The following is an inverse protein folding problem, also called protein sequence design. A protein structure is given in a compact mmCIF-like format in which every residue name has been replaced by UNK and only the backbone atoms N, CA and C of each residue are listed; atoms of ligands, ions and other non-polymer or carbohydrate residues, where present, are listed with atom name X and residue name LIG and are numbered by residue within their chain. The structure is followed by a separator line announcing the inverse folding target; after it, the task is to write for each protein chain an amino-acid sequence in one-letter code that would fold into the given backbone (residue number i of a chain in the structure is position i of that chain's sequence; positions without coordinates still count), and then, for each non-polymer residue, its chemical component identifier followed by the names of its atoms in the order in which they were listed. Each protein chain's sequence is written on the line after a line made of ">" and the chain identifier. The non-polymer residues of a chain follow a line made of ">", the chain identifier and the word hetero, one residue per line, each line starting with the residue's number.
data_IF_306890317783
#
_entry.id   IF_306890317783
#
_cell.length_a   1.000
_cell.length_b   1.000
_cell.length_c   1.000
_cell.angle_alpha   90.00
_cell.angle_beta   90.00
_cell.angle_gamma   90.00
#
_symmetry.space_group_name_H-M   'P 1'
#
loop_
_entity.id
_entity.type
_entity.pdbx_description
1 polymer ?
#
# COMPACT_ATOMS: atom_id res chain seq x y z
N UNK A 1 5.07 -23.62 4.66
CA UNK A 1 5.01 -22.84 5.80
C UNK A 1 4.28 -22.71 6.64
N UNK A 2 3.77 -23.24 8.08
CA UNK A 2 2.01 -23.08 8.29
C UNK A 2 1.60 -21.54 8.64
N UNK A 3 2.51 -20.24 8.85
CA UNK A 3 1.87 -19.15 8.90
C UNK A 3 1.85 -18.71 7.29
N UNK A 4 1.99 -19.01 6.35
CA UNK A 4 2.01 -18.94 5.00
C UNK A 4 0.51 -19.75 4.22
N UNK A 5 0.21 -20.16 5.17
CA UNK A 5 -1.45 -21.09 5.02
C UNK A 5 -2.46 -20.41 6.09
N UNK A 6 -2.30 -19.87 7.25
CA UNK A 6 -2.83 -19.38 8.27
C UNK A 6 -3.41 -17.75 7.77
N UNK A 7 -2.16 -17.40 7.28
CA UNK A 7 -2.42 -15.77 7.40
C UNK A 7 -3.41 -15.36 6.53
N UNK A 8 -3.41 -16.15 5.09
CA UNK A 8 -4.61 -15.36 4.15
C UNK A 8 -5.71 -15.53 4.28
N UNK A 9 -6.58 -16.70 5.20
CA UNK A 9 -7.60 -16.68 5.48
C UNK A 9 -8.42 -15.30 6.32
N UNK A 10 -7.07 -15.31 7.24
CA UNK A 10 -7.51 -13.90 8.18
C UNK A 10 -7.28 -12.74 7.43
N UNK A 11 -6.21 -12.46 6.34
CA UNK A 11 -6.53 -11.22 5.98
C UNK A 11 -7.53 -10.38 5.36
N UNK A 12 -8.28 -11.98 4.63
CA UNK A 12 -9.63 -11.51 3.26
C UNK A 12 -10.76 -10.55 4.66
N UNK A 13 -11.02 -11.20 5.36
CA UNK A 13 -11.81 -10.31 6.15
C UNK A 13 -11.28 -8.84 6.56
N UNK A 14 -9.96 -8.65 7.03
CA UNK A 14 -9.34 -7.66 6.68
C UNK A 14 -9.63 -6.12 5.64
N UNK A 15 -9.50 -7.09 4.90
CA UNK A 15 -9.61 -6.10 3.33
C UNK A 15 -10.60 -5.47 3.10
N UNK A 16 -11.58 -6.67 3.60
CA UNK A 16 -13.27 -6.49 3.30
C UNK A 16 -13.39 -5.11 4.24
N UNK A 17 -12.75 -5.93 5.01
CA UNK A 17 -13.49 -4.17 6.42
C UNK A 17 -12.72 -2.68 6.29
N UNK A 18 -11.40 -3.10 5.51
CA UNK A 18 -10.67 -1.54 5.47
C UNK A 18 -12.02 -0.50 3.90
N UNK A 19 -12.16 -1.58 2.84
CA UNK A 19 -12.77 -0.98 2.48
C UNK A 19 -14.20 -0.17 2.47
N UNK A 20 -15.07 -1.54 3.67
CA UNK A 20 -16.10 -0.78 4.22
C UNK A 20 -15.73 0.59 5.51
N UNK A 21 -15.00 0.57 6.00
CA UNK A 21 -14.18 1.44 6.57
C UNK A 21 -14.10 2.83 5.83
N UNK A 22 -13.39 2.83 4.76
CA UNK A 22 -13.17 3.87 3.63
C UNK A 22 -14.39 4.66 3.15
N UNK A 23 -15.35 3.49 2.90
CA UNK A 23 -16.80 3.99 2.35
C UNK A 23 -17.83 4.99 3.50
N UNK A 24 -17.20 4.40 4.78
CA UNK A 24 -17.82 5.11 5.91
C UNK A 24 -17.06 7.23 6.44
N UNK A 25 -15.85 6.48 6.35
CA UNK A 25 -14.78 7.88 6.40
C UNK A 25 -14.99 8.48 5.12
N UNK A 26 -15.83 8.25 4.03
CA UNK A 26 -15.84 8.46 2.63
C UNK A 26 -17.42 9.35 2.95
N UNK A 27 -18.32 8.94 3.62
CA UNK A 27 -19.17 9.63 4.12
C UNK A 27 -19.21 10.75 5.02
N UNK A 28 -18.23 10.39 6.46
CA UNK A 28 -18.50 11.27 7.28
C UNK A 28 -17.89 12.49 6.62
N UNK A 29 -16.69 12.37 5.72
CA UNK A 29 -16.17 13.47 5.25
C UNK A 29 -17.02 14.40 4.43
N UNK A 30 -17.98 13.82 3.39
CA UNK A 30 -18.99 14.48 2.81
C UNK A 30 -19.77 15.49 3.52
N UNK A 31 -20.77 14.61 4.62
CA UNK A 31 -21.54 15.41 5.50
C UNK A 31 -20.49 16.45 6.31
N UNK A 32 -19.59 16.76 6.59
CA UNK A 32 -18.97 17.23 7.46
C UNK A 32 -18.56 18.88 6.48
N UNK A 33 -18.52 18.31 5.10
CA UNK A 33 -18.56 19.16 4.10
C UNK A 33 -19.79 20.23 3.56
N UNK A 34 -20.74 19.69 4.41
CA UNK A 34 -22.24 20.24 3.58
C UNK A 34 -22.76 19.67 2.85
N UNK A 35 -22.36 18.45 1.94
CA UNK A 35 -23.00 18.03 0.89
C UNK A 35 -24.60 17.65 1.11
N UNK A 36 -25.37 18.17 0.35
CA UNK A 36 -26.57 17.55 0.59
C UNK A 36 -27.03 16.05 0.62
N UNK A 37 -28.25 15.82 0.75
CA UNK A 37 -28.33 14.02 1.00
C UNK A 37 -28.26 13.68 -0.54
N UNK A 38 -27.54 13.14 -0.79
CA UNK A 38 -27.92 12.01 -1.69
C UNK A 38 -28.00 10.41 -1.26
N UNK A 39 -28.57 10.02 -2.29
CA UNK A 39 -29.07 8.88 -2.76
C UNK A 39 -27.96 7.84 -2.54
N UNK A 40 -27.93 6.72 -2.11
CA UNK A 40 -27.44 5.59 -1.51
C UNK A 40 -26.25 5.27 -2.90
N UNK A 41 -26.68 4.62 -3.81
CA UNK A 41 -26.72 4.81 -5.37
C UNK A 41 -25.13 5.43 -5.75
N UNK A 42 -25.73 7.03 -5.27
CA UNK A 42 -24.92 8.59 -6.15
C UNK A 42 -23.84 8.07 -5.23
N UNK A 43 -24.36 8.15 -3.66
CA UNK A 43 -23.11 7.94 -2.57
C UNK A 43 -21.79 7.58 -3.16
N UNK A 44 -22.41 5.77 -3.63
CA UNK A 44 -21.60 4.42 -3.75
C UNK A 44 -20.71 4.70 -4.60
N UNK A 45 -21.19 5.62 -5.90
CA UNK A 45 -20.70 5.82 -7.10
C UNK A 45 -19.42 7.25 -7.20
N UNK A 46 -20.28 8.16 -5.96
CA UNK A 46 -18.71 8.75 -5.94
C UNK A 46 -17.60 8.50 -5.31
N UNK A 47 -18.39 7.72 -3.97
CA UNK A 47 -16.80 6.94 -3.16
C UNK A 47 -15.67 6.09 -4.24
N UNK A 48 -16.42 5.19 -5.27
CA UNK A 48 -15.87 4.75 -6.12
C UNK A 48 -15.01 5.39 -7.05
N UNK A 49 -15.33 6.14 -7.75
CA UNK A 49 -14.61 7.59 -8.03
C UNK A 49 -13.48 8.11 -7.38
N UNK A 50 -13.93 8.44 -6.54
CA UNK A 50 -12.71 9.40 -5.73
C UNK A 50 -11.91 8.32 -5.15
N UNK A 51 -12.11 6.95 -4.41
CA UNK A 51 -11.00 6.25 -3.98
C UNK A 51 -10.69 4.64 -4.93
N UNK A 52 -10.93 4.92 -5.81
CA UNK A 52 -11.21 3.71 -6.94
C UNK A 52 -9.88 2.69 -6.92
N UNK A 53 -8.33 4.06 -6.67
CA UNK A 53 -7.22 2.98 -6.91
C UNK A 53 -6.94 2.36 -5.61
N UNK A 54 -7.95 2.68 -4.30
CA UNK A 54 -7.32 1.90 -3.51
C UNK A 54 -8.13 0.80 -3.73
N UNK A 55 -9.66 0.91 -3.81
CA UNK A 55 -10.68 -0.11 -3.63
C UNK A 55 -10.20 -1.21 -4.79
N UNK A 56 -10.03 -0.64 -5.98
CA UNK A 56 -9.38 -2.08 -6.49
C UNK A 56 -8.22 -2.13 -6.62
N UNK A 57 -7.11 -1.68 -5.43
CA UNK A 57 -5.71 -2.70 -4.71
C UNK A 57 -6.79 -3.94 -4.32
N UNK A 58 -7.49 -3.28 -3.23
CA UNK A 58 -8.00 -4.47 -2.13
C UNK A 58 -8.62 -5.37 -2.75
N UNK A 59 -9.94 -5.04 -4.19
CA UNK A 59 -10.24 -5.89 -4.67
C UNK A 59 -9.71 -7.12 -5.31
N UNK A 60 -8.40 -6.57 -5.47
CA UNK A 60 -7.10 -7.23 -6.35
C UNK A 60 -6.53 -8.01 -4.99
N UNK A 61 -6.41 -7.87 -4.18
CA UNK A 61 -5.71 -8.36 -3.10
C UNK A 61 -6.87 -9.82 -2.95
N UNK A 62 -8.14 -9.25 -2.97
CA UNK A 62 -9.05 -10.32 -2.10
C UNK A 62 -9.35 -11.11 -3.49
N UNK A 63 -9.45 -10.84 -4.58
CA UNK A 63 -10.18 -11.92 -5.65
C UNK A 63 -9.08 -12.19 -6.89
N UNK A 64 -7.98 -11.90 -6.29
CA UNK A 64 -6.63 -12.32 -7.21
C UNK A 64 -5.58 -12.91 -5.93
N UNK A 65 -5.14 -12.08 -5.36
CA UNK A 65 -3.87 -12.20 -4.70
C UNK A 65 -4.19 -13.31 -3.64
N UNK A 66 -5.42 -13.52 -3.03
CA UNK A 66 -6.00 -14.54 -2.37
C UNK A 66 -5.54 -15.77 -2.75
N UNK A 67 -6.54 -16.08 -3.48
CA UNK A 67 -7.06 -17.38 -4.57
C UNK A 67 -5.61 -17.50 -5.08
N UNK A 68 -4.78 -17.37 -5.42
CA UNK A 68 -3.47 -17.58 -5.48
C UNK A 68 -2.60 -17.87 -4.65
N UNK A 69 -2.78 -17.41 -3.87
CA UNK A 69 -1.46 -17.48 -2.37
C UNK A 69 -2.24 -18.91 -1.86
N UNK A 70 -3.52 -19.08 -2.17
CA UNK A 70 -3.85 -20.34 -0.78
C UNK A 70 -4.34 -21.10 -1.68
N UNK A 71 -4.94 -21.30 -2.97
CA UNK A 71 -5.99 -22.11 -3.96
C UNK A 71 -4.56 -22.72 -5.01
N UNK A 72 -3.87 -21.82 -5.87
CA UNK A 72 -3.11 -22.51 -6.52
C UNK A 72 -1.43 -22.07 -6.62
N UNK A 73 -1.26 -22.04 -5.12
CA UNK A 73 -0.11 -21.81 -4.73
C UNK A 73 0.47 -23.49 -4.67
N UNK A 74 -0.54 -24.36 -4.23
CA UNK A 74 0.31 -25.78 -4.12
C UNK A 74 1.65 -26.09 -2.90
N UNK A 75 1.39 -25.10 -2.09
CA UNK A 75 2.41 -24.74 -0.90
C UNK A 75 3.95 -24.98 -1.18
N UNK A 76 3.72 -24.04 -2.85
CA UNK A 76 5.20 -23.62 -3.67
C UNK A 76 5.28 -22.05 -2.63
N UNK A 77 6.97 -21.68 -3.09
CA UNK A 77 6.60 -19.78 -2.83
C UNK A 77 6.60 -19.68 -1.04
N UNK A 78 6.83 -20.46 -0.50
CA UNK A 78 6.01 -19.70 0.95
C UNK A 78 7.02 -18.55 1.32
N UNK A 79 8.41 -18.58 0.84
CA UNK A 79 9.33 -17.65 1.06
C UNK A 79 8.69 -16.17 0.91
N UNK A 80 8.82 -16.27 -0.74
CA UNK A 80 7.90 -15.30 -1.47
C UNK A 80 6.35 -14.56 -1.33
N UNK A 81 6.06 -15.40 -0.51
CA UNK A 81 4.86 -15.09 -0.35
C UNK A 81 4.56 -14.07 1.45
N UNK A 82 5.56 -15.17 2.10
CA UNK A 82 6.21 -14.13 3.48
C UNK A 82 6.75 -12.99 3.21
N UNK A 83 7.81 -12.71 2.43
CA UNK A 83 8.29 -11.30 1.83
C UNK A 83 7.15 -10.29 1.13
N UNK A 84 5.99 -11.21 0.57
CA UNK A 84 4.97 -10.06 0.14
C UNK A 84 3.88 -9.64 1.08
N UNK A 85 4.12 -10.64 2.17
CA UNK A 85 3.12 -10.15 3.79
C UNK A 85 3.88 -9.07 4.13
N UNK A 86 5.39 -9.13 4.17
CA UNK A 86 5.85 -7.55 4.83
C UNK A 86 5.20 -6.01 4.21
N UNK A 87 4.64 -5.82 3.36
CA UNK A 87 4.19 -4.79 2.67
C UNK A 87 3.41 -4.24 3.84
N UNK A 88 2.51 -5.35 4.78
CA UNK A 88 1.72 -4.87 5.49
C UNK A 88 2.39 -4.06 7.04
N UNK A 89 3.64 -4.40 7.01
CA UNK A 89 3.98 -3.75 8.19
C UNK A 89 4.05 -1.93 7.82
N UNK A 90 3.91 -1.59 6.80
CA UNK A 90 3.88 -0.08 6.46
C UNK A 90 2.37 0.63 6.55
N UNK A 91 1.24 -0.55 6.91
CA UNK A 91 -0.12 0.11 7.02
C UNK A 91 -0.39 0.87 8.43
N UNK A 92 0.07 0.26 9.46
CA UNK A 92 -0.05 1.24 10.66
C UNK A 92 0.49 2.39 10.74
N UNK A 93 1.50 3.03 10.04
CA UNK A 93 2.12 3.97 9.91
C UNK A 93 1.23 5.10 8.75
N UNK A 94 0.77 4.79 7.45
CA UNK A 94 -0.91 5.23 6.87
C UNK A 94 -1.56 5.52 7.68
N UNK A 95 -2.30 4.68 9.27
CA UNK A 95 -3.07 5.16 9.18
C UNK A 95 -3.31 5.73 10.45
N UNK A 96 -1.75 6.02 11.13
CA UNK A 96 -1.68 7.03 12.41
C UNK A 96 -1.37 8.03 11.61
N UNK A 97 -0.69 8.44 10.92
CA UNK A 97 -0.67 10.08 10.19
C UNK A 97 -1.90 10.69 10.06
N UNK A 98 -2.89 10.23 10.04
CA UNK A 98 -4.68 10.78 10.20
C UNK A 98 -4.72 10.96 11.19
N UNK A 99 -4.22 10.25 12.63
CA UNK A 99 -4.54 10.46 14.31
C UNK A 99 -3.62 11.84 14.47
N UNK A 100 -2.22 11.38 13.60
CA UNK A 100 -1.23 12.29 14.58
C UNK A 100 -1.26 13.72 13.79
N UNK A 101 -2.11 13.96 12.96
CA UNK A 101 -2.50 15.91 12.61
C UNK A 101 -2.47 17.01 13.20
N UNK A 102 -2.78 16.90 14.78
CA UNK A 102 -2.78 17.56 16.04
C UNK A 102 -1.57 17.22 16.39
N UNK A 103 -0.75 16.54 16.28
CA UNK A 103 0.64 16.68 17.05
C UNK A 103 2.02 16.73 16.31
N UNK A 104 2.67 18.04 15.67
CA UNK A 104 3.59 18.35 14.84
C UNK A 104 4.86 17.28 15.09
N UNK A 105 5.22 17.17 16.35
CA UNK A 105 6.50 16.25 15.91
C UNK A 105 6.36 14.82 15.84
N UNK A 106 4.71 14.11 16.49
CA UNK A 106 4.53 12.83 16.52
C UNK A 106 4.41 12.98 14.73
N UNK A 107 3.67 14.08 14.56
CA UNK A 107 3.00 13.64 12.87
C UNK A 107 4.32 13.43 11.71
N UNK A 108 5.81 14.37 11.96
CA UNK A 108 7.14 14.39 11.20
C UNK A 108 7.49 12.95 11.52
N UNK A 109 8.04 12.43 12.75
CA UNK A 109 8.13 11.10 12.85
C UNK A 109 7.46 10.23 12.60
N UNK A 110 6.38 9.97 12.61
CA UNK A 110 5.69 9.13 11.67
C UNK A 110 5.30 9.10 10.18
N UNK A 111 5.50 10.23 9.85
CA UNK A 111 5.68 10.54 8.47
C UNK A 111 7.39 10.02 7.75
N UNK A 112 8.09 10.19 8.83
CA UNK A 112 9.64 9.24 8.62
C UNK A 112 9.61 7.78 8.71
N UNK A 113 8.87 7.06 9.62
CA UNK A 113 8.36 5.72 9.95
C UNK A 113 7.83 4.99 8.50
N UNK A 114 6.65 6.21 8.11
CA UNK A 114 5.74 5.48 7.03
C UNK A 114 7.06 5.31 5.74
N UNK A 115 7.65 6.83 5.66
CA UNK A 115 8.57 6.68 4.12
C UNK A 115 9.50 5.44 4.07
N UNK A 116 10.30 5.40 5.22
CA UNK A 116 11.38 4.13 5.36
C UNK A 116 10.74 2.81 5.49
N UNK A 117 9.29 2.12 6.43
CA UNK A 117 9.06 1.35 6.23
C UNK A 117 8.22 0.92 4.87
N UNK A 118 7.57 1.90 4.00
CA UNK A 118 7.07 1.97 2.60
C UNK A 118 7.82 1.70 1.58
N UNK A 119 9.51 2.49 1.55
CA UNK A 119 10.17 1.95 0.72
C UNK A 119 11.17 0.37 1.37
N UNK A 120 11.24 0.31 2.41
CA UNK A 120 11.56 -1.25 2.13
C UNK A 120 11.30 -2.47 1.98
N UNK A 121 9.87 -2.45 2.55
CA UNK A 121 8.50 -3.50 2.88
C UNK A 121 7.49 -3.71 1.36
N UNK A 122 8.13 -2.25 1.04
CA UNK A 122 7.43 -2.35 -0.55
C UNK A 122 8.10 -2.18 -1.37
N UNK A 123 8.72 -1.02 -1.81
CA UNK A 123 9.50 -0.76 -3.38
C UNK A 123 10.37 -1.33 -3.26
N UNK A 124 11.08 -1.96 -2.35
CA UNK A 124 12.63 -2.21 -2.27
C UNK A 124 12.71 -3.94 -2.43
N UNK A 125 11.38 -4.39 -1.54
CA UNK A 125 10.56 -5.58 -1.58
C UNK A 125 10.58 -6.48 -3.47
N UNK A 126 10.56 -5.74 -4.01
CA UNK A 126 10.26 -6.20 -5.43
C UNK A 126 12.27 -6.71 -6.37
N UNK A 127 12.83 -5.82 -6.25
CA UNK A 127 13.81 -6.28 -6.53
C UNK A 127 14.63 -6.76 -5.45
N UNK A 128 14.64 -6.95 -4.17
CA UNK A 128 14.94 -8.07 -3.58
C UNK A 128 14.59 -9.99 -3.98
N UNK A 129 12.95 -9.39 -4.23
CA UNK A 129 12.77 -11.05 -4.77
C UNK A 129 13.15 -11.33 -5.92
N UNK A 130 13.91 -10.62 -6.36
CA UNK A 130 14.82 -11.42 -8.05
C UNK A 130 15.85 -11.71 -7.66
N UNK A 131 16.53 -10.66 -6.37
CA UNK A 131 18.12 -10.97 -6.00
C UNK A 131 18.56 -12.34 -5.58
N UNK A 132 17.18 -12.41 -4.53
CA UNK A 132 16.92 -13.90 -3.85
C UNK A 132 17.40 -15.13 -5.17
N UNK A 133 16.09 -14.65 -5.90
CA UNK A 133 15.55 -15.71 -6.78
C UNK A 133 16.97 -15.95 -7.74
N UNK A 134 17.82 -15.03 -8.09
CA UNK A 134 18.90 -14.85 -8.89
C UNK A 134 20.46 -15.73 -8.03
N UNK A 135 20.35 -15.33 -6.55
CA UNK A 135 21.40 -15.80 -5.95
C UNK A 135 21.02 -17.15 -5.53
N UNK A 136 19.68 -17.90 -5.48
CA UNK A 136 18.78 -19.62 -5.18
C UNK A 136 19.88 -20.26 -7.15
N UNK A 137 19.35 -19.26 -7.51
CA UNK A 137 19.61 -20.10 -9.24
C UNK A 137 21.24 -19.80 -9.29
N UNK A 138 22.20 -18.96 -9.01
CA UNK A 138 23.50 -18.23 -9.44
C UNK A 138 23.11 -17.61 -10.51
N UNK A 139 22.56 -17.04 -10.57
CA UNK A 139 22.33 -16.14 -11.86
C UNK A 139 22.34 -14.57 -11.18
N UNK A 140 23.47 -14.02 -12.03
CA UNK A 140 23.41 -12.02 -11.41
C UNK A 140 21.84 -11.68 -11.52
N UNK A 141 21.50 -10.65 -10.96
CA UNK A 141 20.28 -10.23 -10.72
C UNK A 141 19.95 -9.54 -12.15
N UNK A 142 20.76 -9.00 -13.36
CA UNK A 142 20.07 -8.60 -14.28
C UNK A 142 19.46 -9.79 -15.71
N UNK A 143 20.12 -10.46 -15.13
CA UNK A 143 19.50 -12.05 -15.97
C UNK A 143 18.49 -12.20 -15.73
N UNK A 144 17.97 -12.32 -14.58
CA UNK A 144 16.95 -13.01 -13.64
C UNK A 144 15.23 -12.55 -14.19
N UNK A 145 15.24 -11.36 -14.96
CA UNK A 145 13.76 -10.66 -15.70
C UNK A 145 14.07 -11.80 -16.93
N UNK A 146 14.54 -11.70 -17.39
CA UNK A 146 14.80 -12.75 -18.84
C UNK A 146 14.85 -13.84 -18.87
N UNK A 147 14.88 -15.07 -17.75
CA UNK A 147 15.12 -16.38 -17.39
C UNK A 147 13.72 -16.79 -16.26
N UNK A 148 13.02 -15.78 -16.32
CA UNK A 148 11.66 -15.86 -15.48
C UNK A 148 10.66 -15.91 -17.09
N UNK A 149 9.68 -16.74 -16.51
CA UNK A 149 8.55 -16.78 -17.21
C UNK A 149 7.44 -15.15 -17.58
N UNK A 150 7.50 -14.61 -18.75
CA UNK A 150 6.45 -13.32 -18.53
C UNK A 150 5.63 -13.27 -17.80
N UNK A 151 5.04 -13.93 -17.14
CA UNK A 151 4.04 -14.24 -16.60
C UNK A 151 4.15 -13.62 -14.96
N UNK A 152 5.34 -14.29 -14.40
CA UNK A 152 5.80 -13.52 -13.16
C UNK A 152 6.39 -12.14 -13.02
N UNK A 153 6.99 -11.47 -14.53
CA UNK A 153 7.44 -10.31 -14.25
C UNK A 153 6.22 -9.57 -14.29
N UNK A 154 5.22 -9.61 -15.63
CA UNK A 154 4.09 -9.52 -15.24
C UNK A 154 3.00 -9.07 -14.20
N UNK A 155 3.32 -9.73 -13.17
CA UNK A 155 2.42 -10.38 -11.87
C UNK A 155 3.45 -9.16 -10.78
N UNK A 156 4.57 -9.41 -10.84
CA UNK A 156 5.63 -8.36 -10.37
C UNK A 156 5.61 -7.14 -10.61
N UNK A 157 5.23 -6.86 -11.64
CA UNK A 157 5.40 -5.55 -12.48
C UNK A 157 3.96 -4.88 -11.96
N UNK A 158 2.54 -5.54 -11.77
CA UNK A 158 1.68 -5.29 -11.60
C UNK A 158 1.37 -5.17 -10.44
N UNK A 159 1.65 -5.70 -9.89
CA UNK A 159 1.92 -5.65 -7.43
C UNK A 159 2.59 -4.74 -7.23
N UNK A 160 4.09 -3.91 -8.08
CA UNK A 160 4.81 -3.24 -7.91
C UNK A 160 4.62 -1.74 -7.80
N UNK A 161 3.67 -1.68 -9.14
CA UNK A 161 3.04 -0.25 -9.92
C UNK A 161 2.45 0.60 -8.65
N UNK A 162 1.34 0.03 -8.29
CA UNK A 162 0.81 0.76 -7.68
C UNK A 162 1.48 1.36 -5.98
N UNK A 163 2.74 0.52 -5.78
CA UNK A 163 3.39 1.34 -4.33
C UNK A 163 4.49 1.87 -5.17
N UNK A 164 4.83 1.90 -6.04
CA UNK A 164 5.58 3.10 -6.70
C UNK A 164 5.26 4.36 -6.80
N UNK A 165 3.50 4.16 -7.42
CA UNK A 165 3.22 5.24 -7.13
C UNK A 165 2.62 6.33 -6.08
N UNK A 166 2.27 5.49 -5.01
CA UNK A 166 2.04 5.43 -3.54
C UNK A 166 3.23 6.00 -3.07
N UNK A 167 4.17 5.70 -3.10
CA UNK A 167 5.77 5.80 -2.69
C UNK A 167 5.99 7.38 -3.02
N UNK A 168 5.99 7.37 -4.60
CA UNK A 168 6.09 9.25 -4.78
C UNK A 168 5.40 10.23 -4.29
N UNK A 169 3.62 9.84 -4.04
CA UNK A 169 2.86 10.60 -3.15
C UNK A 169 3.41 10.56 -2.25
N UNK A 170 3.43 9.63 -1.48
CA UNK A 170 4.06 9.95 0.65
C UNK A 170 5.72 10.84 0.34
N UNK A 171 6.42 10.53 -0.69
CA UNK A 171 7.64 11.27 -1.10
C UNK A 171 7.47 12.71 -0.90
N UNK A 172 6.33 13.03 -1.92
CA UNK A 172 5.44 14.19 -2.39
C UNK A 172 5.03 14.98 -1.24
N UNK A 173 4.21 13.85 -0.03
CA UNK A 173 4.14 14.60 1.06
C UNK A 173 4.61 14.86 1.82
N UNK A 174 5.59 13.95 2.18
CA UNK A 174 6.89 14.28 3.10
C UNK A 174 7.83 15.83 3.20
N UNK A 175 8.01 16.12 1.43
CA UNK A 175 8.79 16.91 0.99
C UNK A 175 8.04 18.36 1.78
N UNK A 176 7.03 18.49 1.57
CA UNK A 176 5.93 18.90 1.88
C UNK A 176 5.79 19.46 3.54
N UNK A 177 6.00 18.48 3.85
CA UNK A 177 5.94 18.31 5.24
C UNK A 177 7.22 18.62 6.20
N UNK A 178 8.45 18.60 5.44
CA UNK A 178 9.97 19.01 5.84
C UNK A 178 10.01 20.20 5.53
N UNK A 179 9.97 20.66 4.12
CA UNK A 179 10.21 21.86 3.87
C UNK A 179 10.07 23.35 4.64
N UNK A 180 11.41 23.99 5.17
CA UNK A 180 11.33 25.17 5.95
C UNK A 180 10.59 25.72 5.03
N UNK A 181 9.61 26.62 6.18
CA UNK A 181 8.45 27.88 6.06
C UNK A 181 9.13 28.58 5.25
N UNK A 182 10.12 29.05 3.57
CA UNK A 182 11.04 29.71 3.61
C UNK A 182 9.97 31.11 3.31
N UNK A 183 10.60 32.04 4.27
CA UNK A 183 10.11 33.55 4.72
C UNK A 183 9.05 33.52 5.59
N UNK A 184 9.23 33.70 6.87
CA UNK A 184 8.63 34.46 7.24
C UNK A 184 9.11 36.27 7.49
N UNK A 185 8.58 36.94 5.99
CA UNK A 185 8.67 38.18 6.17
C UNK A 185 8.02 38.71 8.09
N UNK A 186 9.31 39.45 8.39
CA UNK A 186 9.06 40.68 9.38
C UNK A 186 7.98 41.30 9.22
N UNK A 187 7.22 41.46 9.59
CA UNK A 187 6.20 42.58 9.18
C UNK A 187 6.42 43.56 10.82
N UNK A 188 7.41 44.45 10.61
CA UNK A 188 7.38 45.49 11.12
C UNK A 188 6.42 47.13 11.03
N UNK A 189 5.81 47.81 11.58
CA UNK A 189 5.94 47.64 13.02
C UNK A 189 4.01 47.79 13.42
#
# INVERSE_FOLDING_TARGET
>A
HWLASAYPPFAVPYFLYDVYAMYLCHQQRAQVKGHGPATPPARAAAFLRHELLMVLHHLAMVLVCFPVATLWRQGKGDFFLGCLLMAELSTPFVCLGKVLILHTALHKLNGLALLVTFLWCRVLLFPYLYWAYGRHRGLPLARVPWVLPPAYNAAAALLAAPQLYWFCLICRGAWRLFRPMAGGTTRPP
#
